data_IF_083657850825
#
_entry.id   IF_083657850825
#
_cell.length_a   1.000
_cell.length_b   1.000
_cell.length_c   1.000
_cell.angle_alpha   90.00
_cell.angle_beta   90.00
_cell.angle_gamma   90.00
#
_symmetry.space_group_name_H-M   'P 1'
#
loop_
_entity.id
_entity.type
_entity.pdbx_description
1 polymer ?
#
# COMPACT_ATOMS: atom_id res chain seq x y z
N UNK A 1 -26.22 -4.02 -0.63
CA UNK A 1 -25.30 -3.96 -2.25
C UNK A 1 -24.16 -3.59 -1.50
N UNK A 2 -23.08 -4.12 -1.90
CA UNK A 2 -21.79 -3.50 -1.32
C UNK A 2 -21.36 -2.80 -2.58
N UNK A 3 -20.98 -1.03 -1.83
CA UNK A 3 -20.83 0.00 -3.08
C UNK A 3 -19.46 -0.06 -4.39
N UNK A 4 -19.04 -1.51 -3.81
CA UNK A 4 -17.83 -1.80 -4.54
C UNK A 4 -17.32 -3.14 -5.14
N UNK A 5 -16.93 -3.37 -6.29
CA UNK A 5 -16.51 -4.94 -6.34
C UNK A 5 -14.78 -5.04 -6.35
N UNK A 6 -14.31 -4.61 -6.50
CA UNK A 6 -12.91 -4.98 -5.89
C UNK A 6 -12.07 -3.29 -5.22
N UNK A 7 -11.05 -3.87 -4.46
CA UNK A 7 -10.20 -2.86 -3.76
C UNK A 7 -9.33 -2.30 -4.94
N UNK A 8 -9.55 -0.98 -4.99
CA UNK A 8 -8.70 -0.32 -5.61
C UNK A 8 -7.83 -0.32 -5.48
N UNK A 9 -6.42 -0.35 -6.79
CA UNK A 9 -4.92 -0.21 -6.70
C UNK A 9 -4.27 1.01 -7.26
N UNK A 10 -3.62 1.72 -6.53
CA UNK A 10 -3.03 3.05 -6.92
C UNK A 10 -1.92 2.84 -7.53
N UNK A 11 -1.43 3.88 -8.43
CA UNK A 11 0.33 3.72 -8.68
C UNK A 11 0.40 5.46 -7.84
N UNK A 12 1.66 4.93 -6.60
CA UNK A 12 1.73 6.40 -6.04
C UNK A 12 2.78 7.34 -6.97
N UNK A 13 3.70 6.69 -7.86
CA UNK A 13 4.31 7.44 -8.89
C UNK A 13 3.31 8.92 -9.58
N UNK A 14 2.88 8.50 -10.18
CA UNK A 14 1.20 9.31 -10.87
C UNK A 14 0.90 10.47 -9.60
N UNK A 15 1.41 10.31 -8.47
CA UNK A 15 1.12 11.43 -7.41
C UNK A 15 2.51 12.38 -7.56
N UNK A 16 3.88 12.62 -8.06
CA UNK A 16 5.12 12.77 -8.43
C UNK A 16 5.16 13.95 -9.70
N UNK A 17 4.11 13.68 -10.75
CA UNK A 17 4.16 14.55 -11.85
C UNK A 17 3.30 15.08 -11.81
N UNK A 18 3.16 16.64 -11.85
CA UNK A 18 1.87 17.72 -11.64
C UNK A 18 1.07 17.40 -12.85
N UNK A 19 1.32 17.00 -14.04
CA UNK A 19 0.30 16.22 -14.94
C UNK A 19 -0.53 15.12 -14.31
N UNK A 20 -0.06 14.42 -14.07
CA UNK A 20 -0.82 12.98 -13.50
C UNK A 20 -1.43 12.98 -12.27
N UNK A 21 -0.94 14.18 -11.47
CA UNK A 21 -1.21 14.18 -9.96
C UNK A 21 -2.97 14.63 -9.63
N UNK A 22 -3.96 15.03 -10.85
CA UNK A 22 -4.88 15.10 -10.66
C UNK A 22 -5.84 13.99 -10.61
N UNK A 23 -5.13 13.36 -11.74
CA UNK A 23 -6.17 11.78 -11.67
C UNK A 23 -5.65 11.33 -10.66
N UNK A 24 -4.58 10.85 -9.67
CA UNK A 24 -4.26 10.19 -9.03
C UNK A 24 -5.31 10.78 -7.21
N UNK A 25 -5.46 11.73 -7.66
CA UNK A 25 -5.98 12.63 -6.47
C UNK A 25 -7.70 11.89 -6.22
N UNK A 26 -8.24 12.23 -7.32
CA UNK A 26 -9.38 11.40 -8.27
C UNK A 26 -9.58 9.90 -7.44
N UNK A 27 -9.03 9.06 -7.80
CA UNK A 27 -8.84 7.89 -7.78
C UNK A 27 -8.70 7.96 -5.87
N UNK A 28 -7.93 8.50 -5.45
CA UNK A 28 -7.80 8.19 -4.42
C UNK A 28 -8.73 9.11 -3.21
N UNK A 29 -9.70 9.43 -4.03
CA UNK A 29 -10.61 9.92 -3.36
C UNK A 29 -11.97 9.40 -3.03
N UNK A 30 -11.78 8.34 -4.39
CA UNK A 30 -13.16 7.65 -4.77
C UNK A 30 -12.71 6.63 -3.86
N UNK A 31 -11.65 5.85 -3.76
CA UNK A 31 -10.96 5.02 -2.27
C UNK A 31 -11.29 4.99 -1.12
N UNK A 32 -11.32 6.25 -0.56
CA UNK A 32 -11.31 6.55 0.63
C UNK A 32 -12.80 6.99 1.10
N UNK A 33 -13.59 7.29 0.23
CA UNK A 33 -14.82 7.76 0.04
C UNK A 33 -15.83 6.81 0.54
N UNK A 34 -15.35 5.97 -0.76
CA UNK A 34 -16.89 5.11 -1.66
C UNK A 34 -16.05 3.15 -1.08
N UNK A 35 -15.02 3.05 -0.64
CA UNK A 35 -14.26 1.46 -0.74
C UNK A 35 -13.59 1.78 0.73
N UNK A 36 -13.41 2.31 1.31
CA UNK A 36 -12.67 2.60 2.38
C UNK A 36 -11.05 1.76 2.62
N UNK A 37 -10.88 0.52 1.69
CA UNK A 37 -9.54 0.51 1.61
C UNK A 37 -8.52 0.31 -0.04
N UNK A 38 -7.32 0.78 0.06
CA UNK A 38 -7.05 0.41 -0.98
C UNK A 38 -5.51 -0.06 -0.78
N UNK A 39 -4.86 -0.56 -2.48
CA UNK A 39 -3.57 -0.43 -2.28
C UNK A 39 -2.72 0.12 -2.90
N UNK A 40 -1.34 0.17 -2.39
CA UNK A 40 -0.50 1.59 -3.40
C UNK A 40 0.68 0.44 -3.64
N UNK A 41 0.88 0.59 -5.08
CA UNK A 41 2.35 0.75 -5.70
C UNK A 41 3.12 1.12 -6.17
N UNK A 42 4.53 1.68 -6.29
CA UNK A 42 5.34 2.05 -6.57
C UNK A 42 6.04 3.37 -5.60
N UNK A 43 5.43 2.88 -4.00
CA UNK A 43 5.63 3.65 -2.79
C UNK A 43 7.18 4.05 -2.54
N UNK A 44 8.02 3.63 -3.74
CA UNK A 44 9.43 4.27 -2.98
C UNK A 44 9.97 3.50 -2.24
N UNK A 45 9.66 2.42 -1.41
CA UNK A 45 10.21 1.76 -0.60
C UNK A 45 11.28 0.72 -1.43
N UNK A 46 12.47 0.75 -1.08
CA UNK A 46 13.18 -0.56 -1.98
C UNK A 46 12.78 -1.79 -1.46
N UNK A 47 12.95 -2.71 -2.37
CA UNK A 47 12.41 -4.23 -1.90
C UNK A 47 13.45 -4.49 -1.60
N UNK A 48 14.23 -5.43 -1.40
CA UNK A 48 15.24 -5.28 -0.11
C UNK A 48 15.16 -4.60 1.22
N UNK A 49 14.65 -3.34 1.83
CA UNK A 49 14.25 -2.95 3.08
C UNK A 49 13.03 -3.85 3.65
N UNK A 50 12.00 -3.66 2.20
CA UNK A 50 10.81 -4.83 2.61
C UNK A 50 11.29 -5.95 3.11
N UNK A 51 12.16 -6.78 2.15
CA UNK A 51 12.46 -8.30 2.85
C UNK A 51 12.77 -8.65 3.70
N UNK A 52 13.87 -7.49 4.38
CA UNK A 52 15.13 -7.18 5.21
C UNK A 52 13.79 -7.83 6.48
N UNK A 53 12.61 -6.42 6.87
CA UNK A 53 11.70 -5.98 7.70
C UNK A 53 11.07 -7.52 7.73
N UNK A 54 10.86 -8.25 6.70
CA UNK A 54 9.72 -9.72 6.35
C UNK A 54 10.66 -10.61 7.67
N UNK A 55 11.88 -10.54 7.58
CA UNK A 55 13.21 -12.02 7.74
C UNK A 55 13.24 -11.51 9.30
N UNK A 56 13.21 -9.79 9.95
CA UNK A 56 13.09 -10.00 10.70
C UNK A 56 12.16 -10.11 11.88
N UNK A 57 10.99 -9.54 11.53
CA UNK A 57 9.80 -9.80 11.60
C UNK A 57 9.37 -11.34 11.61
N UNK A 58 9.64 -12.48 11.19
CA UNK A 58 9.99 -13.68 11.08
C UNK A 58 10.72 -14.05 12.07
N UNK A 59 12.00 -13.93 12.10
CA UNK A 59 13.09 -14.45 13.29
C UNK A 59 12.82 -13.46 14.56
N UNK A 60 11.89 -12.96 14.58
CA UNK A 60 11.18 -12.48 16.01
C UNK A 60 10.14 -13.13 16.44
N UNK A 61 9.49 -13.76 15.72
CA UNK A 61 8.52 -14.62 16.16
C UNK A 61 9.16 -16.41 16.29
N UNK A 62 10.10 -16.42 15.34
CA UNK A 62 10.68 -17.57 15.87
C UNK A 62 11.55 -18.03 17.29
N UNK A 63 12.18 -16.99 18.02
CA UNK A 63 12.36 -17.21 19.44
C UNK A 63 11.09 -17.80 19.99
N UNK A 64 11.90 -18.64 20.80
CA UNK A 64 10.90 -19.10 22.08
C UNK A 64 10.39 -17.91 22.83
N UNK A 65 9.56 -18.17 23.30
CA UNK A 65 8.69 -17.91 24.26
C UNK A 65 8.86 -17.77 25.84
N UNK A 66 10.04 -18.62 26.04
CA UNK A 66 10.52 -19.04 27.77
C UNK A 66 12.17 -19.42 27.47
N UNK A 67 12.99 -18.61 28.30
CA UNK A 67 14.60 -19.37 28.67
C UNK A 67 14.16 -20.78 28.44
#
# INVERSE_FOLDING_TARGET
MSSFSSIPILDLSLARDPETKPKFLEELRYALLEVGFLYLKNVGIPEELTERVIKEGVGFFDIPLEE
#
